data_IF_308659512709
#
_entry.id   IF_308659512709
#
_cell.length_a   1.000
_cell.length_b   1.000
_cell.length_c   1.000
_cell.angle_alpha   90.00
_cell.angle_beta   90.00
_cell.angle_gamma   90.00
#
_symmetry.space_group_name_H-M   'P 1'
#
loop_
_entity.id
_entity.type
_entity.pdbx_description
1 polymer ?
#
# COMPACT_ATOMS: atom_id res chain seq x y z
N UNK A 1 17.64 13.76 31.76
CA UNK A 1 18.33 14.45 31.30
C UNK A 1 19.06 12.79 30.15
N UNK A 2 18.34 12.67 29.21
CA UNK A 2 18.52 11.95 27.78
C UNK A 2 19.06 12.45 26.82
N UNK A 3 19.78 11.89 25.88
CA UNK A 3 20.70 12.55 24.88
C UNK A 3 19.82 12.88 23.70
N UNK A 4 19.68 14.13 23.43
CA UNK A 4 19.19 13.85 22.07
C UNK A 4 19.77 13.67 20.76
N UNK A 5 19.41 12.76 20.69
CA UNK A 5 19.81 12.37 18.97
C UNK A 5 19.55 13.34 17.63
N UNK A 6 20.32 13.99 17.59
CA UNK A 6 20.39 15.11 16.44
C UNK A 6 20.22 14.13 14.92
N UNK A 7 18.87 13.81 14.39
CA UNK A 7 18.95 13.80 13.07
C UNK A 7 19.84 14.84 12.30
N UNK A 8 20.47 14.27 11.68
CA UNK A 8 21.06 15.57 10.29
C UNK A 8 20.26 15.22 9.20
N UNK A 9 19.18 16.41 9.35
CA UNK A 9 19.03 16.75 7.56
C UNK A 9 19.82 17.06 7.01
N UNK A 10 21.42 16.40 6.04
CA UNK A 10 21.78 16.75 4.93
C UNK A 10 21.81 15.90 3.57
N UNK A 11 20.96 15.46 3.67
CA UNK A 11 20.97 14.91 2.10
C UNK A 11 19.63 14.88 0.99
N UNK A 12 18.97 15.86 1.26
CA UNK A 12 18.15 16.66 0.38
C UNK A 12 18.58 17.27 -0.77
N UNK A 13 19.86 18.02 -0.68
CA UNK A 13 20.03 18.94 -1.57
C UNK A 13 20.85 18.28 -2.97
N UNK A 14 21.40 17.23 -2.87
CA UNK A 14 22.82 16.51 -4.25
C UNK A 14 21.61 15.45 -4.90
N UNK A 15 20.39 15.02 -4.50
CA UNK A 15 19.75 14.42 -5.07
C UNK A 15 19.47 14.78 -6.64
N UNK A 16 18.65 15.84 -6.75
CA UNK A 16 18.05 16.70 -7.60
C UNK A 16 18.70 16.84 -9.05
N UNK A 17 20.19 16.96 -9.24
CA UNK A 17 20.97 17.52 -10.52
C UNK A 17 20.94 16.36 -11.67
N UNK A 18 21.39 15.24 -11.19
CA UNK A 18 21.28 14.07 -12.26
C UNK A 18 20.36 13.15 -13.23
N UNK A 19 19.16 13.76 -12.87
CA UNK A 19 18.09 12.95 -13.97
C UNK A 19 17.78 13.60 -15.24
N UNK A 20 18.68 14.22 -15.77
CA UNK A 20 18.16 14.89 -17.13
C UNK A 20 18.78 14.61 -18.63
N UNK A 21 19.57 13.62 -17.83
CA UNK A 21 20.51 13.76 -19.56
C UNK A 21 21.12 12.37 -19.70
N UNK A 22 20.81 11.36 -20.54
CA UNK A 22 21.09 10.36 -20.99
C UNK A 22 20.27 9.73 -22.31
N UNK A 23 20.43 9.86 -23.45
CA UNK A 23 19.62 9.50 -24.43
C UNK A 23 19.63 7.90 -25.53
N UNK A 24 19.74 6.81 -24.76
CA UNK A 24 19.73 5.62 -25.18
C UNK A 24 18.48 5.21 -26.01
N UNK A 25 18.83 4.78 -27.39
CA UNK A 25 17.52 4.53 -28.04
C UNK A 25 17.48 2.69 -27.84
N UNK A 26 17.15 2.07 -26.92
CA UNK A 26 16.59 0.61 -27.13
C UNK A 26 15.72 -0.03 -28.49
N UNK A 27 16.10 -0.90 -28.94
CA UNK A 27 15.29 -1.34 -29.92
C UNK A 27 14.76 -2.16 -29.53
N UNK A 28 13.47 -2.62 -29.62
CA UNK A 28 12.51 -3.66 -28.70
C UNK A 28 12.62 -5.04 -29.39
N UNK A 29 14.00 -5.31 -29.89
CA UNK A 29 14.06 -6.93 -30.28
C UNK A 29 14.34 -7.68 -29.57
N UNK A 30 13.35 -8.21 -28.65
CA UNK A 30 13.71 -10.04 -28.06
C UNK A 30 15.61 -10.09 -27.52
N UNK A 31 15.88 -9.52 -26.97
CA UNK A 31 17.08 -9.49 -26.40
C UNK A 31 17.52 -9.29 -25.07
N UNK A 32 16.41 -9.84 -23.84
CA UNK A 32 16.97 -9.75 -22.33
C UNK A 32 17.16 -11.51 -22.56
N UNK A 33 18.51 -11.92 -22.69
CA UNK A 33 19.17 -13.06 -21.97
C UNK A 33 19.57 -13.19 -20.94
N UNK A 34 19.19 -12.20 -20.23
CA UNK A 34 19.40 -12.09 -18.54
C UNK A 34 18.43 -12.44 -17.72
N UNK A 35 18.28 -12.85 -16.90
CA UNK A 35 17.31 -13.19 -15.82
C UNK A 35 16.41 -12.01 -15.36
N UNK A 36 15.64 -11.75 -15.51
CA UNK A 36 14.93 -10.52 -14.48
C UNK A 36 15.19 -10.47 -13.12
N UNK A 37 15.32 -9.40 -12.75
CA UNK A 37 15.47 -9.38 -11.17
C UNK A 37 14.49 -10.23 -10.61
N UNK A 38 14.07 -11.07 -9.34
CA UNK A 38 12.78 -11.22 -8.73
C UNK A 38 11.50 -10.26 -8.90
N UNK A 39 12.17 -9.20 -8.31
CA UNK A 39 10.92 -8.01 -8.29
C UNK A 39 10.37 -7.74 -9.53
N UNK A 40 11.38 -7.74 -10.55
CA UNK A 40 10.88 -7.08 -12.26
C UNK A 40 10.33 -8.30 -12.62
N UNK A 41 10.23 -9.15 -12.78
CA UNK A 41 9.90 -10.87 -13.64
C UNK A 41 8.73 -10.61 -13.06
N UNK A 42 8.11 -9.95 -11.71
CA UNK A 42 6.75 -10.12 -11.75
C UNK A 42 5.67 -9.33 -11.79
N UNK A 43 6.31 -8.18 -12.86
CA UNK A 43 5.39 -6.94 -13.37
C UNK A 43 5.78 -7.17 -15.25
N UNK A 44 6.00 -8.01 -15.69
CA UNK A 44 6.30 -7.79 -17.01
C UNK A 44 5.60 -8.58 -17.15
N UNK A 45 5.49 -9.82 -17.22
CA UNK A 45 4.55 -10.55 -17.86
C UNK A 45 3.50 -11.41 -16.90
N UNK A 46 2.04 -11.76 -17.02
CA UNK A 46 1.42 -12.20 -16.07
C UNK A 46 1.35 -13.79 -16.14
N UNK A 47 1.52 -14.31 -15.41
CA UNK A 47 1.48 -15.80 -15.26
C UNK A 47 0.09 -16.14 -16.18
N UNK A 48 -0.61 -16.09 -17.06
CA UNK A 48 -1.38 -16.42 -17.32
C UNK A 48 -1.94 -17.75 -17.03
N UNK A 49 -0.91 -19.11 -16.91
CA UNK A 49 -1.29 -19.89 -16.59
C UNK A 49 -2.03 -20.40 -14.78
N UNK A 50 -0.94 -19.48 -14.12
CA UNK A 50 -1.36 -19.35 -12.64
C UNK A 50 -2.70 -18.49 -12.52
N UNK A 51 -2.89 -17.71 -13.11
CA UNK A 51 -4.18 -17.09 -12.97
C UNK A 51 -5.13 -17.70 -13.04
N UNK A 52 -5.12 -18.80 -14.85
CA UNK A 52 -6.45 -19.43 -14.98
C UNK A 52 -6.49 -20.79 -14.22
N UNK A 53 -5.55 -21.19 -13.54
CA UNK A 53 -5.59 -22.01 -12.31
C UNK A 53 -6.30 -21.36 -11.54
N UNK A 54 -5.83 -20.23 -10.40
CA UNK A 54 -6.58 -19.16 -9.71
C UNK A 54 -8.24 -19.30 -9.87
N UNK A 55 -8.66 -19.04 -10.87
CA UNK A 55 -9.81 -18.48 -11.24
C UNK A 55 -10.57 -19.93 -11.77
N UNK A 56 -9.82 -21.15 -12.11
CA UNK A 56 -10.70 -22.19 -12.04
C UNK A 56 -11.50 -22.48 -11.21
N UNK A 57 -12.69 -22.68 -11.13
CA UNK A 57 -14.00 -23.15 -9.58
C UNK A 57 -13.89 -21.75 -8.65
N UNK A 58 -13.66 -20.74 -9.09
CA UNK A 58 -14.04 -19.59 -7.67
C UNK A 58 -15.65 -19.20 -8.48
N UNK A 59 -16.50 -19.62 -8.97
CA UNK A 59 -17.48 -19.69 -9.38
C UNK A 59 -18.35 -19.95 -8.28
N UNK A 60 -19.41 -19.13 -7.48
CA UNK A 60 -20.14 -19.26 -6.18
C UNK A 60 -19.15 -19.09 -4.91
N UNK A 61 -17.73 -18.36 -5.36
CA UNK A 61 -16.95 -17.99 -4.02
C UNK A 61 -17.59 -16.88 -3.33
N UNK A 62 -17.53 -16.84 -2.10
CA UNK A 62 -17.83 -15.82 -1.02
C UNK A 62 -17.39 -14.32 -1.90
N UNK A 63 -16.24 -14.51 -2.28
CA UNK A 63 -14.68 -13.68 -3.09
C UNK A 63 -15.74 -12.96 -4.63
N UNK A 64 -16.19 -13.70 -4.76
CA UNK A 64 -17.13 -13.55 -6.60
C UNK A 64 -15.68 -13.44 -7.31
N UNK A 65 -15.29 -12.52 -8.11
CA UNK A 65 -14.04 -12.35 -9.32
C UNK A 65 -12.68 -12.20 -8.10
N UNK A 66 -13.01 -11.73 -6.60
CA UNK A 66 -11.48 -11.85 -5.77
C UNK A 66 -11.24 -12.74 -5.76
N UNK A 67 -11.63 -14.21 -5.87
CA UNK A 67 -10.85 -15.06 -5.10
C UNK A 67 -9.54 -15.55 -6.35
N UNK A 68 -10.19 -15.19 -7.16
CA UNK A 68 -8.69 -15.62 -8.52
C UNK A 68 -7.77 -14.30 -9.02
N UNK A 69 -6.59 -14.42 -9.66
CA UNK A 69 -6.03 -13.30 -10.10
C UNK A 69 -4.97 -13.07 -9.25
N UNK A 70 -4.19 -13.97 -9.20
CA UNK A 70 -2.91 -14.45 -7.99
C UNK A 70 -2.02 -13.35 -9.26
N UNK A 71 -1.11 -12.41 -8.74
CA UNK A 71 -0.41 -11.68 -9.50
C UNK A 71 -1.26 -11.38 -10.86
N UNK A 72 -1.79 -10.60 -10.95
CA UNK A 72 -3.02 -10.08 -11.70
C UNK A 72 -3.02 -8.55 -11.20
N UNK A 73 -1.99 -7.34 -11.23
CA UNK A 73 -1.99 -6.18 -11.51
C UNK A 73 -3.04 -5.50 -12.59
N UNK A 74 -2.91 -6.28 -13.46
CA UNK A 74 -3.21 -5.69 -14.85
C UNK A 74 -4.95 -5.79 -14.71
N UNK A 75 -5.31 -6.31 -14.03
CA UNK A 75 -6.82 -6.96 -14.31
C UNK A 75 -7.96 -6.06 -13.39
N UNK A 76 -8.28 -4.67 -13.84
CA UNK A 76 -8.43 -3.68 -12.73
C UNK A 76 -10.18 -4.26 -13.47
N UNK A 77 -10.84 -4.34 -12.13
CA UNK A 77 -12.52 -5.33 -12.95
C UNK A 77 -13.48 -4.22 -13.47
N UNK A 78 -12.71 -2.90 -13.29
CA UNK A 78 -13.68 -1.64 -13.45
C UNK A 78 -12.98 -1.86 -15.71
N UNK A 79 -12.50 -2.40 -16.12
CA UNK A 79 -12.11 -2.72 -17.10
C UNK A 79 -13.50 -3.63 -18.06
N UNK A 80 -13.92 -3.74 -16.73
CA UNK A 80 -14.81 -4.75 -17.99
C UNK A 80 -16.15 -4.53 -18.44
N UNK A 81 -16.40 -3.40 -18.08
CA UNK A 81 -17.82 -2.41 -19.04
C UNK A 81 -17.56 -1.69 -20.44
N UNK A 82 -17.49 -3.40 -21.40
CA UNK A 82 -17.58 -3.06 -22.81
C UNK A 82 -17.13 -2.29 -23.56
N UNK A 83 -16.31 -1.44 -23.12
CA UNK A 83 -15.79 -0.21 -24.01
C UNK A 83 -14.04 -0.46 -24.20
N UNK A 84 -14.10 -0.97 -25.75
CA UNK A 84 -12.70 -1.62 -26.11
C UNK A 84 -11.61 -0.83 -24.96
N UNK A 85 -11.26 -1.49 -23.85
CA UNK A 85 -10.52 -1.16 -22.89
C UNK A 85 -8.47 -1.47 -23.48
N UNK A 86 -8.01 -0.11 -23.90
CA UNK A 86 -6.93 -0.28 -23.11
C UNK A 86 -6.53 -0.95 -22.16
N UNK A 87 -6.37 -1.98 -21.75
CA UNK A 87 -5.88 -2.24 -20.29
C UNK A 87 -4.67 -1.47 -19.87
N UNK A 88 -5.36 -1.07 -18.78
CA UNK A 88 -4.65 0.26 -18.27
C UNK A 88 -3.30 -0.42 -17.94
N UNK A 89 -2.23 0.75 -18.84
CA UNK A 89 -0.63 0.53 -19.21
C UNK A 89 -0.61 0.71 -17.82
N UNK A 90 -0.66 -0.03 -16.49
CA UNK A 90 0.05 -0.15 -15.09
C UNK A 90 1.51 -0.53 -15.22
N UNK A 91 1.84 -1.02 -16.36
CA UNK A 91 3.83 -1.45 -16.17
C UNK A 91 4.16 -0.20 -16.66
N UNK A 92 4.54 -0.07 -15.19
CA UNK A 92 5.77 0.97 -15.14
C UNK A 92 6.42 0.79 -16.72
N UNK A 93 7.18 2.44 -17.41
CA UNK A 93 8.22 2.29 -18.36
C UNK A 93 9.34 1.44 -17.85
N UNK A 94 9.75 0.86 -18.79
CA UNK A 94 10.86 -0.57 -18.35
C UNK A 94 12.30 0.43 -18.09
N UNK A 95 12.61 1.25 -19.21
CA UNK A 95 13.29 2.42 -18.68
C UNK A 95 13.10 3.39 -17.40
N UNK A 96 12.30 3.69 -16.76
CA UNK A 96 12.19 4.89 -15.33
C UNK A 96 12.25 3.42 -14.65
N UNK A 97 11.74 1.99 -14.86
CA UNK A 97 12.38 1.35 -13.16
C UNK A 97 13.54 0.68 -13.74
N UNK A 98 14.62 0.69 -14.93
CA UNK A 98 15.87 0.92 -14.81
C UNK A 98 16.77 2.24 -13.91
N UNK A 99 15.93 3.43 -13.87
CA UNK A 99 16.48 4.05 -13.92
C UNK A 99 16.12 4.25 -11.95
N UNK A 100 14.82 3.59 -11.43
CA UNK A 100 14.71 3.80 -10.41
C UNK A 100 15.26 2.63 -9.66
N UNK A 101 15.15 1.55 -9.57
CA UNK A 101 16.87 0.62 -9.31
C UNK A 101 17.89 1.12 -9.37
N UNK A 102 18.25 1.82 -10.37
CA UNK A 102 19.68 2.28 -10.22
C UNK A 102 19.73 3.42 -8.78
N UNK A 103 18.59 4.26 -9.02
CA UNK A 103 19.01 5.32 -8.16
C UNK A 103 18.87 5.03 -6.15
N UNK A 104 17.91 3.69 -6.20
CA UNK A 104 17.27 3.18 -5.16
C UNK A 104 19.32 2.61 -4.56
N UNK A 105 19.78 2.07 -5.58
CA UNK A 105 20.83 1.24 -5.23
C UNK A 105 21.98 2.02 -4.82
N UNK A 106 21.83 3.31 -5.57
CA UNK A 106 23.38 4.37 -5.09
C UNK A 106 22.84 4.61 -3.39
N UNK A 107 21.51 4.35 -2.69
CA UNK A 107 21.16 4.85 -1.60
C UNK A 107 21.45 3.26 -0.69
N UNK A 108 22.09 2.44 -1.19
CA UNK A 108 21.54 1.06 -0.63
C UNK A 108 20.42 0.27 -0.78
N UNK A 109 19.44 0.88 -1.36
CA UNK A 109 18.38 0.01 -1.08
C UNK A 109 18.53 -1.28 -2.59
N UNK A 110 19.01 -2.33 -2.76
CA UNK A 110 19.34 -3.40 -3.58
C UNK A 110 17.80 -4.01 -3.78
N UNK A 111 16.71 -3.61 -4.80
CA UNK A 111 15.41 -4.17 -4.81
C UNK A 111 16.37 -5.61 -5.82
N UNK A 112 17.15 -5.20 -6.50
CA UNK A 112 17.27 -6.49 -7.30
C UNK A 112 17.95 -7.55 -7.03
N UNK A 113 18.82 -7.23 -5.67
CA UNK A 113 19.24 -8.80 -4.73
C UNK A 113 17.77 -8.93 -3.94
N UNK A 114 16.93 -8.25 -3.95
CA UNK A 114 15.71 -8.82 -2.57
C UNK A 114 15.48 -10.03 -2.78
N UNK A 115 15.57 -10.89 -2.37
CA UNK A 115 15.07 -12.37 -2.42
C UNK A 115 13.69 -12.84 -2.09
N UNK A 116 13.12 -13.33 -2.64
CA UNK A 116 11.11 -13.60 -1.91
C UNK A 116 11.38 -14.28 -0.26
N UNK A 117 12.15 -15.33 -0.12
CA UNK A 117 13.44 -15.69 0.86
C UNK A 117 12.99 -14.79 2.32
N UNK A 118 13.34 -13.52 1.76
CA UNK A 118 13.99 -12.85 2.86
C UNK A 118 12.59 -11.87 3.63
N UNK A 119 12.02 -11.85 3.10
CA UNK A 119 10.25 -11.46 3.25
C UNK A 119 9.53 -12.25 4.45
N UNK A 120 9.41 -14.02 3.37
CA UNK A 120 8.71 -15.12 4.25
C UNK A 120 9.64 -15.28 5.47
N UNK A 121 10.98 -15.23 5.74
CA UNK A 121 11.76 -15.73 6.63
C UNK A 121 10.95 -14.76 8.08
N UNK A 122 10.76 -13.35 7.63
CA UNK A 122 10.48 -12.29 8.35
C UNK A 122 8.70 -12.64 8.90
N UNK A 123 8.05 -13.67 7.96
CA UNK A 123 6.40 -13.72 8.41
C UNK A 123 6.16 -14.97 8.70
N UNK A 124 7.06 -16.19 8.48
CA UNK A 124 7.16 -16.99 8.35
C UNK A 124 5.79 -17.71 9.61
N UNK A 125 4.85 -18.32 9.60
CA UNK A 125 3.91 -19.54 10.66
C UNK A 125 3.25 -18.09 11.44
N UNK A 126 3.15 -17.03 10.73
CA UNK A 126 1.63 -15.67 10.92
C UNK A 126 1.07 -15.43 9.79
N UNK A 127 0.63 -14.57 9.82
CA UNK A 127 -0.55 -13.74 9.26
C UNK A 127 0.15 -12.20 9.00
N UNK A 128 0.46 -12.04 7.75
CA UNK A 128 0.78 -10.50 7.87
C UNK A 128 -0.57 -9.74 7.00
N UNK A 129 -1.07 -9.25 7.93
CA UNK A 129 -2.46 -8.34 7.52
C UNK A 129 -1.97 -7.01 7.01
N UNK A 130 -2.68 -6.30 5.89
CA UNK A 130 -2.27 -5.10 4.95
C UNK A 130 -3.72 -4.70 5.18
N UNK A 131 -4.17 -3.79 6.50
CA UNK A 131 -5.39 -3.07 6.56
C UNK A 131 -5.26 -1.66 6.03
N UNK A 132 -6.03 -1.32 4.94
CA UNK A 132 -5.74 -0.26 4.37
C UNK A 132 -6.72 -0.15 3.00
N UNK A 133 -7.02 1.38 2.35
CA UNK A 133 -6.90 1.68 0.88
C UNK A 133 -6.43 0.64 0.02
N UNK A 134 -6.94 1.90 -0.98
CA UNK A 134 -6.86 1.18 -2.28
C UNK A 134 -5.66 1.01 -2.75
N UNK A 135 -4.20 1.66 -2.07
CA UNK A 135 -2.74 1.81 -1.97
C UNK A 135 -2.54 0.60 -1.48
N UNK A 136 -2.84 0.06 -0.32
CA UNK A 136 -3.08 -1.10 0.73
C UNK A 136 -3.25 -2.10 -0.12
N UNK A 137 -4.34 -2.27 -1.30
CA UNK A 137 -4.77 -3.19 -2.06
C UNK A 137 -3.75 -3.34 -2.97
N UNK A 138 -2.92 -2.75 -3.80
CA UNK A 138 -2.16 -2.68 -4.54
C UNK A 138 -0.83 -3.03 -4.23
N UNK A 139 -0.66 -2.96 -3.12
CA UNK A 139 0.35 -3.37 -1.88
C UNK A 139 0.43 -5.19 -1.53
N UNK A 140 -0.80 -5.30 -0.95
CA UNK A 140 -1.27 -6.74 -1.51
C UNK A 140 -0.91 -7.32 -2.42
N UNK A 141 -1.51 -7.39 -3.35
CA UNK A 141 -1.22 -7.77 -4.86
C UNK A 141 0.55 -7.98 -5.18
N UNK A 142 1.33 -6.86 -4.48
CA UNK A 142 2.55 -6.82 -4.59
C UNK A 142 3.25 -7.82 -4.01
N UNK A 143 2.83 -7.87 -2.64
CA UNK A 143 3.37 -8.90 -1.60
C UNK A 143 3.19 -10.70 -1.81
N UNK A 144 1.77 -10.29 -2.83
CA UNK A 144 1.09 -11.70 -2.96
C UNK A 144 1.71 -12.08 -3.97
N UNK A 145 2.50 -11.18 -5.00
CA UNK A 145 3.16 -11.85 -6.40
C UNK A 145 4.87 -12.17 -5.71
N UNK A 146 5.16 -11.46 -4.82
CA UNK A 146 6.41 -11.59 -4.47
C UNK A 146 6.34 -12.93 -3.79
N UNK A 147 5.25 -13.44 -2.93
CA UNK A 147 5.72 -14.46 -2.41
C UNK A 147 5.38 -15.49 -2.73
N UNK A 148 5.31 -15.65 -4.38
CA UNK A 148 3.88 -16.95 -5.37
C UNK A 148 4.48 -17.85 -5.30
N UNK A 149 6.32 -18.13 -4.77
CA UNK A 149 7.23 -19.53 -5.09
C UNK A 149 6.65 -20.02 -3.69
N UNK A 150 6.33 -19.39 -2.50
CA UNK A 150 5.71 -20.24 -1.24
C UNK A 150 4.33 -20.67 -1.33
N UNK A 151 3.38 -20.35 -2.52
CA UNK A 151 1.97 -20.20 -2.59
C UNK A 151 1.85 -21.98 -1.86
N UNK A 152 0.87 -22.34 -1.53
CA UNK A 152 0.00 -23.72 -0.71
C UNK A 152 -1.19 -24.22 -1.93
N UNK A 153 -1.91 -22.76 -2.24
CA UNK A 153 -3.20 -22.63 -3.00
C UNK A 153 -2.80 -21.26 -3.92
N UNK A 154 -3.31 -21.48 -5.33
CA UNK A 154 -3.33 -20.71 -5.98
C UNK A 154 -4.72 -19.64 -6.19
N UNK A 155 -5.69 -19.89 -5.20
CA UNK A 155 -6.85 -19.69 -4.91
C UNK A 155 -6.75 -18.15 -4.01
N UNK A 156 -7.48 -17.62 -3.72
CA UNK A 156 -7.68 -16.09 -2.36
C UNK A 156 -8.90 -17.09 -1.85
N UNK A 157 -8.67 -17.15 -0.61
CA UNK A 157 -9.15 -17.33 0.63
C UNK A 157 -9.98 -16.12 1.31
N UNK A 158 -11.35 -16.68 1.89
CA UNK A 158 -11.35 -15.57 3.08
C UNK A 158 -10.67 -15.75 4.51
N UNK A 159 -10.20 -14.20 4.84
CA UNK A 159 -9.82 -14.13 6.39
C UNK A 159 -10.32 -14.82 7.29
N UNK A 160 -11.20 -15.09 7.60
CA UNK A 160 -11.62 -16.23 8.62
C UNK A 160 -12.54 -17.38 7.99
N UNK A 161 -13.34 -18.10 9.33
CA UNK A 161 -14.05 -19.55 8.62
C UNK A 161 -15.24 -18.84 9.23
N UNK A 162 -15.65 -17.75 9.86
CA UNK A 162 -16.80 -17.55 9.77
C UNK A 162 -17.76 -15.95 9.03
N UNK A 163 -18.48 -17.01 8.27
CA UNK A 163 -19.27 -16.13 7.22
C UNK A 163 -19.55 -15.08 7.91
N UNK A 164 -19.93 -14.33 9.17
CA UNK A 164 -20.45 -13.64 9.97
C UNK A 164 -19.78 -12.36 9.83
N UNK A 165 -18.08 -12.50 10.35
CA UNK A 165 -17.08 -12.38 10.54
C UNK A 165 -16.70 -11.90 9.20
N UNK A 166 -16.54 -12.47 8.07
CA UNK A 166 -15.89 -11.97 6.60
C UNK A 166 -16.99 -11.10 6.58
N UNK A 167 -18.36 -10.96 6.69
CA UNK A 167 -19.55 -9.81 6.25
C UNK A 167 -19.36 -8.42 6.84
N UNK A 168 -18.77 -8.64 8.23
CA UNK A 168 -18.25 -7.52 8.58
C UNK A 168 -17.03 -6.78 8.46
N UNK A 169 -16.15 -7.34 7.50
CA UNK A 169 -15.21 -7.12 6.84
C UNK A 169 -15.17 -6.64 5.55
N UNK A 170 -16.53 -6.87 5.07
CA UNK A 170 -16.78 -6.17 3.78
C UNK A 170 -17.47 -5.16 4.10
N UNK A 171 -18.15 -4.91 5.38
CA UNK A 171 -19.23 -3.91 5.94
C UNK A 171 -19.20 -2.51 5.81
N UNK A 172 -18.66 -2.09 4.76
CA UNK A 172 -18.41 -0.38 5.39
C UNK A 172 -19.70 -0.15 5.80
N UNK A 173 -19.65 1.07 7.02
CA UNK A 173 -20.96 1.25 7.90
C UNK A 173 -21.80 2.26 7.15
N UNK A 174 -22.81 1.48 6.08
CA UNK A 174 -23.96 2.37 5.06
C UNK A 174 -24.79 3.00 6.22
N UNK A 175 -24.38 2.79 7.29
CA UNK A 175 -24.94 3.87 8.02
C UNK A 175 -24.36 5.28 8.90
N UNK A 176 -23.13 4.93 8.99
CA UNK A 176 -22.15 6.60 8.79
C UNK A 176 -22.87 7.55 7.84
N UNK A 177 -23.81 8.47 8.47
CA UNK A 177 -24.09 9.35 7.67
C UNK A 177 -22.96 10.21 7.34
N UNK A 178 -21.48 10.15 7.64
CA UNK A 178 -20.42 10.59 6.76
C UNK A 178 -20.32 9.73 5.52
N UNK A 179 -20.49 10.61 4.61
CA UNK A 179 -20.63 10.46 3.20
C UNK A 179 -19.46 10.33 2.41
N UNK A 180 -18.24 9.39 2.75
CA UNK A 180 -17.02 9.10 2.37
C UNK A 180 -17.63 8.17 1.46
N UNK A 181 -16.68 8.60 -0.31
CA UNK A 181 -16.83 8.02 -1.20
C UNK A 181 -18.34 7.09 -1.17
N UNK A 182 -19.15 7.32 -1.52
CA UNK A 182 -20.62 6.63 -2.10
C UNK A 182 -20.22 5.59 -3.75
N UNK A 183 -19.36 5.70 -3.95
CA UNK A 183 -18.84 5.03 -4.94
C UNK A 183 -17.44 4.19 -4.99
N UNK A 184 -17.54 3.82 -3.88
CA UNK A 184 -16.17 2.61 -3.48
C UNK A 184 -17.26 1.51 -3.37
N UNK A 185 -17.25 0.67 -4.07
CA UNK A 185 -18.01 -0.56 -3.78
C UNK A 185 -17.19 -1.39 -2.81
N UNK A 186 -18.72 -2.21 -1.87
CA UNK A 186 -17.69 -2.93 -0.85
C UNK A 186 -17.10 -4.20 -1.77
N UNK A 187 -15.80 -4.10 -1.21
CA UNK A 187 -14.39 -5.14 -1.27
C UNK A 187 -14.31 -6.69 -0.48
N UNK A 188 -14.58 -7.53 -0.68
CA UNK A 188 -14.54 -8.84 0.39
C UNK A 188 -12.96 -8.23 0.72
N UNK A 189 -12.81 -9.03 1.78
CA UNK A 189 -11.62 -9.15 2.76
C UNK A 189 -10.98 -10.43 1.81
N UNK A 190 -9.13 -10.47 1.46
CA UNK A 190 -9.09 -11.27 0.92
C UNK A 190 -7.85 -12.05 1.39
N UNK A 191 -7.55 -13.56 1.38
CA UNK A 191 -6.47 -13.58 1.89
C UNK A 191 -4.98 -14.75 0.97
N UNK A 192 -4.45 -15.09 0.62
CA UNK A 192 -3.25 -15.88 0.51
C UNK A 192 -2.28 -16.98 1.38
N UNK A 193 -2.44 -17.93 0.94
CA UNK A 193 -1.87 -18.70 2.03
C UNK A 193 -0.35 -19.32 1.20
N UNK A 194 0.62 -19.33 2.15
CA UNK A 194 1.95 -19.82 1.85
C UNK A 194 2.07 -21.09 2.72
N UNK A 195 3.39 -21.75 2.27
CA UNK A 195 4.04 -22.64 3.37
C UNK A 195 4.19 -22.11 4.43
N UNK A 196 4.22 -23.36 5.83
CA UNK A 196 4.12 -22.99 7.01
C UNK A 196 3.55 -22.43 7.98
N UNK A 197 1.70 -22.66 7.07
CA UNK A 197 0.63 -21.79 8.07
C UNK A 197 1.26 -20.07 8.11
N UNK A 198 1.91 -20.03 6.88
CA UNK A 198 2.21 -17.92 6.46
C UNK A 198 0.98 -17.53 6.10
N UNK A 199 0.65 -16.58 6.19
CA UNK A 199 -0.90 -15.72 5.06
C UNK A 199 -0.02 -14.31 5.02
N UNK A 200 -0.90 -13.48 4.39
CA UNK A 200 -0.80 -12.60 4.00
C UNK A 200 -2.24 -12.17 3.38
N UNK A 201 -2.89 -11.41 4.00
CA UNK A 201 -3.82 -10.87 4.15
C UNK A 201 -4.08 -9.37 4.00
N UNK A 202 -5.74 -9.03 3.16
CA UNK A 202 -6.39 -7.83 3.10
C UNK A 202 -7.21 -7.45 3.28
N UNK A 203 -7.79 -6.23 4.52
CA UNK A 203 -8.74 -6.44 4.78
C UNK A 203 -9.15 -4.31 4.35
N UNK A 204 -9.81 -4.09 3.36
CA UNK A 204 -10.55 -2.85 3.19
C UNK A 204 -11.15 -2.15 4.22
N UNK A 205 -10.57 -0.46 4.27
CA UNK A 205 -10.79 0.22 5.07
C UNK A 205 -10.71 1.44 4.33
N UNK A 206 -11.52 2.85 4.33
CA UNK A 206 -11.03 3.87 3.63
C UNK A 206 -11.14 5.60 4.81
N UNK A 207 -11.22 4.77 5.81
CA UNK A 207 -11.58 5.43 7.43
C UNK A 207 -10.59 4.81 8.02
N UNK A 208 -9.73 5.45 8.98
CA UNK A 208 -9.09 5.32 10.29
C UNK A 208 -9.62 4.50 11.50
N UNK A 209 -10.70 4.86 11.79
CA UNK A 209 -11.70 4.56 12.43
C UNK A 209 -12.28 3.18 12.28
N UNK A 210 -12.36 2.81 10.90
CA UNK A 210 -12.59 1.84 10.41
C UNK A 210 -11.53 0.27 11.06
N UNK A 211 -10.40 0.57 10.82
CA UNK A 211 -9.23 0.04 11.81
C UNK A 211 -9.76 -0.70 12.90
N UNK A 212 -10.03 -0.51 13.98
CA UNK A 212 -10.22 -0.24 15.39
C UNK A 212 -11.56 -0.75 15.07
N UNK A 213 -12.93 -0.45 14.61
CA UNK A 213 -14.12 -0.89 14.22
C UNK A 213 -14.49 -0.49 13.40
N UNK A 214 -15.17 -1.99 12.69
CA UNK A 214 -14.82 -3.19 13.12
C UNK A 214 -13.75 -3.62 12.76
N UNK A 215 -12.78 -3.68 12.08
CA UNK A 215 -11.79 -4.99 11.45
C UNK A 215 -10.99 -5.13 12.93
N UNK A 216 -10.49 -4.71 13.79
CA UNK A 216 -9.50 -4.65 14.35
C UNK A 216 -10.28 -5.88 15.48
N UNK A 217 -11.68 -5.19 15.99
CA UNK A 217 -12.57 -5.67 16.87
C UNK A 217 -13.11 -7.05 16.36
N UNK A 218 -13.16 -7.27 15.54
CA UNK A 218 -13.72 -8.79 14.64
C UNK A 218 -12.72 -9.25 14.17
N UNK A 219 -11.29 -8.98 13.64
CA UNK A 219 -10.18 -10.13 14.03
C UNK A 219 -9.35 -10.61 15.01
N UNK A 220 -9.81 -9.83 16.45
CA UNK A 220 -9.35 -9.99 18.02
C UNK A 220 -9.94 -11.11 18.23
N UNK A 221 -11.30 -11.73 18.05
CA UNK A 221 -12.49 -12.09 18.29
C UNK A 221 -12.39 -13.10 17.31
N UNK A 222 -12.08 -13.68 16.29
CA UNK A 222 -12.34 -14.52 15.09
C UNK A 222 -11.48 -15.23 14.85
N UNK A 223 -10.25 -14.84 15.10
CA UNK A 223 -8.76 -14.92 14.10
C UNK A 223 -7.88 -15.59 15.52
N UNK A 224 -8.03 -17.20 15.43
CA UNK A 224 -7.27 -17.52 16.20
C UNK A 224 -5.73 -16.85 16.91
N UNK A 225 -4.82 -17.27 17.84
CA UNK A 225 -3.96 -16.48 18.20
C UNK A 225 -3.40 -14.75 17.23
N UNK A 226 -4.35 -14.07 17.03
CA UNK A 226 -3.96 -12.99 16.43
C UNK A 226 -3.22 -12.52 17.15
N UNK A 227 -3.00 -12.44 18.33
CA UNK A 227 -1.84 -11.66 19.24
C UNK A 227 -0.65 -12.00 18.66
N UNK A 228 -0.47 -12.78 17.87
CA UNK A 228 1.00 -13.22 17.06
C UNK A 228 1.83 -12.90 15.35
N UNK A 229 0.40 -12.38 15.49
CA UNK A 229 0.54 -12.23 13.99
C UNK A 229 0.94 -10.41 13.52
N UNK A 230 1.30 -10.15 12.12
CA UNK A 230 1.76 -8.41 12.36
C UNK A 230 0.47 -7.58 11.33
N UNK A 231 0.32 -6.44 11.63
CA UNK A 231 -0.73 -5.77 11.11
C UNK A 231 -0.06 -4.23 10.65
N UNK A 232 0.01 -4.37 9.43
CA UNK A 232 0.28 -2.88 8.76
C UNK A 232 -1.33 -2.32 8.59
N UNK A 233 -1.37 -1.01 8.78
CA UNK A 233 -2.39 -0.44 8.74
C UNK A 233 -2.29 0.90 8.09
N UNK A 234 -2.85 1.31 7.43
CA UNK A 234 -2.90 2.73 6.32
C UNK A 234 -4.32 3.00 6.12
N UNK A 235 -4.65 4.39 6.48
CA UNK A 235 -5.87 5.33 6.26
C UNK A 235 -5.50 6.59 6.37
N UNK A 236 -5.67 7.56 4.88
CA UNK A 236 -5.14 9.04 5.05
C UNK A 236 -6.17 9.62 3.43
N UNK A 237 -5.85 8.71 2.57
CA UNK A 237 -6.05 9.25 0.50
C UNK A 237 -7.72 9.40 1.10
N UNK A 238 -8.51 9.08 1.97
CA UNK A 238 -10.01 9.13 2.02
C UNK A 238 -10.32 10.39 2.84
N UNK A 239 -9.45 11.02 3.54
CA UNK A 239 -9.96 12.40 4.26
C UNK A 239 -9.62 13.43 3.58
N UNK A 240 -10.30 14.45 3.61
CA UNK A 240 -10.26 15.96 3.26
C UNK A 240 -9.03 16.29 3.82
N UNK A 241 -7.71 17.03 2.94
CA UNK A 241 -6.73 17.81 3.32
C UNK A 241 -7.29 18.91 4.61
N UNK A 242 -6.84 18.79 6.03
CA UNK A 242 -7.44 19.61 7.13
C UNK A 242 -8.51 19.11 7.70
N UNK A 243 -9.12 18.34 7.08
CA UNK A 243 -10.59 17.57 8.28
C UNK A 243 -10.16 17.51 9.48
N UNK A 244 -10.60 17.69 10.30
CA UNK A 244 -10.35 17.63 11.67
C UNK A 244 -11.10 16.37 12.22
N UNK A 245 -11.50 15.60 11.24
CA UNK A 245 -12.10 13.96 11.43
C UNK A 245 -10.85 13.08 11.92
N UNK A 246 -10.27 13.75 11.12
CA UNK A 246 -8.50 12.74 10.83
C UNK A 246 -8.03 12.56 12.09
N UNK A 247 -7.51 13.49 12.71
CA UNK A 247 -7.42 13.43 14.22
C UNK A 247 -8.02 12.78 14.95
N UNK A 248 -9.17 13.34 14.97
CA UNK A 248 -10.21 12.59 16.11
C UNK A 248 -10.23 10.57 15.56
N UNK A 249 -9.77 10.89 14.39
CA UNK A 249 -9.81 8.80 14.00
C UNK A 249 -8.54 8.00 14.21
N UNK A 250 -7.94 8.96 14.24
CA UNK A 250 -6.49 8.77 14.88
C UNK A 250 -6.49 8.47 15.98
N UNK A 251 -6.99 9.46 17.01
CA UNK A 251 -6.56 8.89 18.52
C UNK A 251 -7.75 7.87 19.05
N UNK A 252 -9.01 7.88 18.43
CA UNK A 252 -10.00 6.27 18.69
C UNK A 252 -8.98 5.60 18.20
N UNK A 253 -8.34 4.86 17.14
CA UNK A 253 -7.57 3.72 16.58
C UNK A 253 -6.54 3.67 17.40
N UNK A 254 -6.07 4.77 17.93
CA UNK A 254 -4.75 4.85 18.98
C UNK A 254 -4.86 4.51 20.34
N UNK A 255 -6.29 4.95 20.46
CA UNK A 255 -6.74 4.84 22.24
C UNK A 255 -7.27 3.28 22.12
N UNK A 256 -7.88 2.46 21.12
CA UNK A 256 -8.40 1.24 21.18
C UNK A 256 -7.44 0.17 21.18
N UNK A 257 -5.84 0.60 20.59
CA UNK A 257 -4.74 0.13 20.19
C UNK A 257 -3.95 -0.26 21.46
N UNK A 258 -3.93 0.89 22.40
CA UNK A 258 -3.61 0.59 23.96
C UNK A 258 -4.77 -0.03 24.83
N UNK A 259 -5.87 -0.21 24.20
CA UNK A 259 -6.88 -1.17 25.31
C UNK A 259 -6.89 -2.50 25.29
N UNK A 260 -6.25 -2.65 23.76
CA UNK A 260 -6.27 -4.17 23.44
C UNK A 260 -4.87 -4.90 23.09
N UNK A 261 -4.06 -4.02 23.98
CA UNK A 261 -2.60 -4.38 22.73
C UNK A 261 -2.48 -5.82 23.14
N UNK A 262 -2.66 -6.36 24.38
CA UNK A 262 -2.08 -7.90 24.34
C UNK A 262 -3.22 -8.49 23.21
N UNK A 263 -4.31 -8.36 22.95
CA UNK A 263 -5.32 -9.15 22.32
C UNK A 263 -5.08 -8.54 20.78
N UNK A 264 -4.51 -7.87 20.24
CA UNK A 264 -3.82 -7.42 19.40
C UNK A 264 -2.75 -8.25 18.61
N UNK A 265 -2.65 -8.16 17.00
CA UNK A 265 -1.80 -8.78 16.05
C UNK A 265 -0.32 -6.90 16.41
N UNK A 266 0.42 -7.26 16.20
CA UNK A 266 1.78 -6.41 15.98
C UNK A 266 1.32 -5.19 15.43
N UNK A 267 0.73 -4.43 15.86
CA UNK A 267 0.68 -3.17 14.83
C UNK A 267 1.61 -2.19 14.60
N UNK A 268 1.65 -1.78 13.41
CA UNK A 268 2.26 -1.04 12.44
C UNK A 268 1.49 -0.06 12.05
N UNK A 269 1.63 1.30 12.04
CA UNK A 269 1.27 2.23 10.96
C UNK A 269 1.84 2.63 9.86
N UNK A 270 1.34 2.17 9.02
CA UNK A 270 1.88 2.85 7.49
C UNK A 270 1.46 4.31 6.70
N UNK A 271 2.72 5.18 6.74
CA UNK A 271 2.11 6.41 6.34
C UNK A 271 1.22 6.51 5.42
N UNK A 272 0.45 7.84 4.95
CA UNK A 272 -0.38 8.16 3.58
C UNK A 272 0.84 8.25 2.60
N UNK A 273 0.82 7.58 1.37
CA UNK A 273 1.84 7.82 0.57
C UNK A 273 1.45 9.25 -0.16
N UNK A 274 2.49 9.81 -0.97
CA UNK A 274 2.56 11.04 -1.76
C UNK A 274 1.84 10.84 -3.02
N UNK A 275 1.03 11.93 -2.77
CA UNK A 275 0.42 11.84 -4.42
C UNK A 275 0.75 13.41 -5.02
N UNK A 276 0.88 13.07 -6.71
CA UNK A 276 1.33 13.95 -7.47
C UNK A 276 0.28 14.69 -8.10
N UNK A 277 -0.69 15.42 -7.84
CA UNK A 277 -1.61 15.94 -8.51
C UNK A 277 -0.70 17.32 -8.60
N UNK A 278 -1.39 18.38 -9.85
CA UNK A 278 -0.63 19.80 -10.23
C UNK A 278 -0.92 20.42 -8.90
N UNK A 279 -1.56 20.61 -7.91
CA UNK A 279 -1.89 21.32 -6.98
C UNK A 279 0.00 21.50 -6.24
N UNK A 280 -0.48 22.62 -5.12
CA UNK A 280 0.88 23.36 -4.61
C UNK A 280 1.52 22.09 -3.84
N UNK A 281 0.89 20.90 -3.18
CA UNK A 281 1.48 19.81 -2.29
C UNK A 281 1.63 18.70 -2.48
N UNK A 282 0.75 18.61 -4.08
CA UNK A 282 0.32 17.16 -4.76
C UNK A 282 -0.76 16.84 -4.44
N UNK A 283 -1.29 17.24 -3.37
CA UNK A 283 -2.57 15.74 -2.92
C UNK A 283 -3.88 16.62 -4.00
N UNK A 284 -4.72 15.42 -3.70
CA UNK A 284 -5.89 15.29 -4.96
C UNK A 284 -6.90 16.16 -3.77
N UNK A 285 -7.15 17.41 -4.11
CA UNK A 285 -8.13 18.30 -3.40
C UNK A 285 -9.54 18.21 -3.34
N UNK A 286 -10.41 18.06 -2.80
CA UNK A 286 -11.50 18.14 -2.89
C UNK A 286 -12.29 19.60 -2.47
N UNK A 287 -12.47 19.72 -3.12
CA UNK A 287 -12.84 21.33 -3.39
C UNK A 287 -14.14 22.09 -2.82
N UNK A 288 -15.22 20.81 -2.22
CA UNK A 288 -16.25 21.98 -1.67
C UNK A 288 -16.17 21.70 -0.36
N UNK A 289 -16.87 22.57 0.41
CA UNK A 289 -17.50 22.20 2.07
C UNK A 289 -18.64 21.63 2.20
N UNK A 290 -18.80 20.81 1.18
CA UNK A 290 -19.28 19.22 0.91
C UNK A 290 -18.56 18.20 1.31
N UNK A 291 -18.98 17.07 2.51
CA UNK A 291 -17.71 16.23 2.09
C UNK A 291 -17.96 15.12 1.28
N UNK A 292 -17.20 15.80 -0.13
CA UNK A 292 -17.29 15.51 -1.29
C UNK A 292 -17.98 16.77 -2.80
N UNK A 293 -17.22 17.88 -2.48
CA UNK A 293 -16.77 17.98 -3.84
C UNK A 293 -17.42 19.57 -4.46
N UNK A 294 -16.48 20.48 -4.86
CA UNK A 294 -17.04 21.70 -5.72
C UNK A 294 -16.81 21.37 -7.06
N UNK A 295 -18.00 21.75 -8.13
CA UNK A 295 -17.70 21.64 -9.29
C UNK A 295 -16.29 22.20 -9.61
N UNK A 296 -15.77 21.20 -10.68
CA UNK A 296 -15.58 21.70 -12.14
C UNK A 296 -14.05 22.54 -11.72
N UNK A 297 -13.05 22.07 -10.82
CA UNK A 297 -11.61 21.99 -11.63
C UNK A 297 -11.58 21.02 -12.97
N UNK A 298 -10.75 21.03 -13.82
CA UNK A 298 -10.27 19.90 -14.53
C UNK A 298 -9.76 19.29 -13.74
N UNK A 299 -10.15 18.05 -13.67
CA UNK A 299 -9.31 16.95 -13.61
C UNK A 299 -8.32 17.32 -13.91
N UNK A 300 -6.91 17.29 -12.84
CA UNK A 300 -5.44 16.91 -13.16
C UNK A 300 -5.06 16.28 -14.05
N UNK A 301 -4.97 16.27 -15.49
CA UNK A 301 -4.31 15.10 -15.89
C UNK A 301 -3.46 14.80 -16.53
N UNK A 302 -2.51 15.29 -15.22
CA UNK A 302 -0.65 14.43 -15.05
C UNK A 302 -0.22 14.94 -14.24
N UNK A 303 0.54 14.23 -13.77
CA UNK A 303 1.36 13.92 -12.59
C UNK A 303 2.26 14.75 -12.73
N UNK A 304 3.01 15.55 -11.32
CA UNK A 304 4.10 16.37 -11.97
C UNK A 304 5.09 16.24 -10.19
N UNK A 305 6.15 16.17 -10.69
CA UNK A 305 7.20 16.30 -9.42
C UNK A 305 7.10 17.28 -9.01
N UNK A 306 7.04 17.69 -7.43
CA UNK A 306 6.86 18.78 -6.66
C UNK A 306 8.29 19.67 -7.10
N UNK A 307 8.11 20.77 -6.81
CA UNK A 307 9.23 21.63 -6.67
C UNK A 307 10.20 21.66 -5.69
N UNK A 308 11.05 22.30 -5.91
CA UNK A 308 12.00 22.23 -4.78
C UNK A 308 11.91 23.73 -3.84
N UNK A 309 10.69 24.22 -4.25
CA UNK A 309 10.11 25.15 -2.96
C UNK A 309 9.03 24.07 -1.78
N UNK A 310 8.28 23.30 -2.84
CA UNK A 310 7.29 22.26 -2.46
C UNK A 310 7.55 21.12 -1.65
N UNK A 311 9.21 21.12 -2.18
CA UNK A 311 9.65 19.56 -1.18
C UNK A 311 10.57 20.31 -0.08
N UNK A 312 11.07 21.73 0.02
CA UNK A 312 11.83 22.40 0.97
C UNK A 312 10.65 23.38 2.32
N UNK A 313 8.96 23.16 1.73
CA UNK A 313 8.07 23.07 2.45
C UNK A 313 8.11 22.24 4.54
N UNK A 314 7.64 22.75 5.68
CA UNK A 314 7.78 21.98 6.53
C UNK A 314 6.58 21.09 6.03
N UNK A 315 5.47 21.21 5.13
CA UNK A 315 4.90 20.01 5.67
C UNK A 315 4.93 18.87 4.70
N UNK A 316 6.09 19.19 3.79
CA UNK A 316 6.28 17.94 2.67
C UNK A 316 7.17 17.22 3.89
N UNK A 317 8.40 18.43 3.82
CA UNK A 317 9.52 17.25 5.09
C UNK A 317 8.49 16.34 6.53
N UNK A 318 7.51 17.02 6.49
CA UNK A 318 6.78 15.76 8.10
C UNK A 318 6.14 15.01 7.87
N UNK A 319 6.27 14.69 6.04
CA UNK A 319 5.43 13.58 5.43
C UNK A 319 3.99 13.89 5.03
N UNK A 320 4.21 15.53 4.79
CA UNK A 320 2.44 15.60 4.39
C UNK A 320 1.86 15.95 5.39
N UNK A 321 0.41 16.22 5.50
CA UNK A 321 -0.67 16.97 6.45
C UNK A 321 -1.05 15.61 7.38
N UNK A 322 -1.52 14.41 6.51
CA UNK A 322 -1.85 13.17 6.78
C UNK A 322 -0.64 12.89 7.66
N UNK A 323 0.71 12.52 7.56
CA UNK A 323 1.36 11.73 8.22
C UNK A 323 2.27 13.12 9.58
N UNK A 324 1.85 14.25 9.56
CA UNK A 324 1.99 14.96 10.31
C UNK A 324 1.32 14.63 11.99
N UNK A 325 -0.02 14.68 11.59
CA UNK A 325 -0.65 13.83 12.72
C UNK A 325 -0.87 12.60 13.29
N UNK A 326 -0.94 11.81 12.03
CA UNK A 326 -0.79 10.35 12.02
C UNK A 326 0.97 9.99 12.85
N UNK A 327 2.19 10.71 12.73
CA UNK A 327 3.21 10.41 13.52
C UNK A 327 3.27 10.76 14.78
N UNK A 328 2.41 12.21 14.84
CA UNK A 328 2.52 12.86 16.51
C UNK A 328 1.79 11.36 17.16
N UNK A 329 0.31 11.09 16.96
CA UNK A 329 -0.67 10.15 17.57
C UNK A 329 -0.06 9.18 17.84
N UNK A 330 0.45 8.00 16.79
CA UNK A 330 1.33 6.86 17.04
C UNK A 330 2.93 6.97 17.73
N UNK A 331 3.43 7.97 17.73
CA UNK A 331 4.83 8.52 18.71
C UNK A 331 4.27 8.21 20.08
N UNK A 332 2.87 9.19 20.39
CA UNK A 332 2.57 9.02 22.02
C UNK A 332 1.93 7.55 22.27
N UNK A 333 1.70 7.26 21.07
CA UNK A 333 0.96 5.85 21.23
C UNK A 333 1.86 4.59 21.45
N UNK A 334 3.32 4.73 21.36
CA UNK A 334 4.19 3.92 21.00
C UNK A 334 4.02 2.57 19.70
N UNK A 335 3.18 3.32 18.88
CA UNK A 335 2.81 2.28 17.86
C UNK A 335 4.14 2.44 16.56
N UNK A 336 4.76 1.20 16.20
CA UNK A 336 5.62 1.71 15.38
C UNK A 336 5.33 2.17 13.79
N UNK A 337 5.82 2.97 13.39
CA UNK A 337 6.00 3.88 12.49
C UNK A 337 6.45 2.76 10.71
N UNK A 338 5.71 2.63 9.98
CA UNK A 338 6.30 2.37 8.64
C UNK A 338 6.79 3.68 7.60
N UNK A 339 8.17 4.23 7.71
CA UNK A 339 8.03 5.36 7.04
C UNK A 339 8.45 4.77 5.38
N UNK A 340 7.56 4.86 4.61
CA UNK A 340 8.03 4.81 2.94
C UNK A 340 7.84 6.17 2.10
N UNK A 341 7.34 7.52 2.83
CA UNK A 341 7.01 8.47 2.25
C UNK A 341 8.34 9.40 1.16
N UNK A 342 8.77 9.73 1.87
CA UNK A 342 10.11 10.01 1.80
C UNK A 342 10.98 9.06 0.15
N UNK A 343 10.88 8.02 0.30
CA UNK A 343 11.44 6.90 -0.51
C UNK A 343 10.42 7.02 -1.54
N UNK A 344 8.92 7.45 -1.73
CA UNK A 344 8.14 7.32 -2.86
C UNK A 344 8.00 8.94 -2.92
N UNK A 345 8.41 9.84 -2.48
CA UNK A 345 8.38 11.31 -2.58
C UNK A 345 8.92 11.42 -4.42
N UNK A 346 10.03 10.96 -4.77
CA UNK A 346 11.03 11.69 -5.88
C UNK A 346 9.86 10.59 -6.77
N UNK A 347 8.77 9.52 -6.58
CA UNK A 347 8.70 7.93 -8.14
C UNK A 347 6.82 9.57 -8.19
N UNK A 348 7.13 10.87 -8.82
CA UNK A 348 5.54 10.77 -8.80
C UNK A 348 5.53 10.66 -10.53
N UNK A 349 6.47 10.84 -11.27
CA UNK A 349 6.65 9.51 -12.96
C UNK A 349 6.34 7.81 -13.07
N UNK A 350 5.87 7.35 -11.76
CA UNK A 350 5.85 6.05 -11.61
C UNK A 350 4.15 6.26 -10.76
N UNK A 351 3.60 7.06 -11.29
CA UNK A 351 2.07 7.19 -11.31
C UNK A 351 1.55 6.28 -12.50
N UNK A 352 0.00 5.64 -12.19
CA UNK A 352 -0.59 5.04 -13.02
C UNK A 352 -0.93 6.28 -14.15
N UNK A 353 -0.86 5.32 -15.38
CA UNK A 353 -1.06 7.17 -16.60
C UNK A 353 -3.01 6.60 -16.38
N UNK A 354 -3.21 7.62 -17.10
CA UNK A 354 -4.36 8.41 -17.25
C UNK A 354 -5.12 9.17 -16.51
N UNK A 355 -4.61 9.89 -15.72
CA UNK A 355 -4.66 10.55 -14.89
C UNK A 355 -4.89 10.17 -13.24
N UNK A 356 -4.00 9.13 -12.50
CA UNK A 356 -4.37 8.47 -11.54
C UNK A 356 -3.19 8.81 -10.93
N UNK A 357 -3.07 10.10 -10.36
CA UNK A 357 -1.71 10.87 -9.21
C UNK A 357 -1.45 10.14 -8.16
N UNK A 358 -2.83 9.51 -7.84
CA UNK A 358 -2.75 8.49 -6.51
C UNK A 358 -1.93 7.35 -6.28
N UNK A 359 -2.20 5.97 -7.30
CA UNK A 359 -1.62 4.76 -7.17
C UNK A 359 -0.58 5.09 -8.65
N UNK A 360 0.51 3.48 -7.69
CA UNK A 360 1.36 3.86 -8.35
C UNK A 360 1.32 2.22 -9.75
N UNK A 361 2.60 2.70 -10.42
CA UNK A 361 2.60 1.70 -11.71
C UNK A 361 3.19 0.33 -11.09
N UNK A 362 3.66 -0.89 -11.55
CA UNK A 362 4.11 -1.74 -11.52
C UNK A 362 5.02 -1.98 -12.68
N UNK A 363 6.33 -2.64 -11.61
CA UNK A 363 7.20 -2.25 -10.31
C UNK A 363 7.62 -1.08 -10.09
N UNK A 364 7.08 -0.32 -8.86
CA UNK A 364 7.23 0.74 -8.55
C UNK A 364 7.32 0.63 -6.68
N UNK A 365 6.67 1.66 -6.56
CA UNK A 365 6.29 2.50 -4.80
C UNK A 365 6.24 0.87 -4.37
N UNK A 366 5.14 -0.17 -4.82
CA UNK A 366 4.95 -1.12 -4.04
C UNK A 366 6.11 -2.20 -3.82
N UNK A 367 6.71 -2.85 -4.83
CA UNK A 367 8.16 -3.16 -4.67
C UNK A 367 8.72 -2.36 -3.80
N UNK A 368 9.11 -1.46 -3.77
CA UNK A 368 9.99 -0.34 -2.63
C UNK A 368 9.63 -0.68 -1.01
N UNK A 369 8.18 -0.66 -1.01
CA UNK A 369 7.47 -0.86 0.47
C UNK A 369 7.48 -2.56 0.90
N UNK A 370 8.16 -3.33 -0.45
CA UNK A 370 7.94 -4.32 0.32
C UNK A 370 9.06 -4.77 0.56
N UNK A 371 10.37 -4.61 0.12
CA UNK A 371 11.39 -4.17 0.37
C UNK A 371 11.44 -3.37 1.87
N UNK A 372 11.30 -2.35 1.58
CA UNK A 372 11.15 -1.22 3.28
C UNK A 372 10.46 -1.90 4.31
N UNK A 373 9.54 -2.87 4.14
CA UNK A 373 8.86 -3.81 5.14
C UNK A 373 9.53 -4.63 5.20
N UNK A 374 10.75 -5.52 4.78
CA UNK A 374 11.65 -6.38 5.01
C UNK A 374 12.47 -5.78 6.36
N UNK A 375 12.99 -4.73 5.55
CA UNK A 375 13.97 -4.11 6.61
C UNK A 375 13.17 -3.69 8.01
N UNK A 376 12.11 -3.01 8.24
CA UNK A 376 11.59 -2.70 9.20
C UNK A 376 10.95 -3.78 10.12
N UNK A 377 11.13 -5.12 9.74
CA UNK A 377 10.21 -6.24 10.32
C UNK A 377 11.47 -6.72 11.15
N UNK A 378 12.55 -6.48 10.37
CA UNK A 378 14.35 -7.30 10.98
C UNK A 378 14.18 -6.15 12.81
N UNK A 379 13.85 -5.13 12.85
CA UNK A 379 14.37 -3.97 14.17
C UNK A 379 12.72 -4.13 14.93
N UNK A 380 11.61 -4.71 14.32
CA UNK A 380 10.40 -4.72 14.83
C UNK A 380 10.15 -5.47 16.23
N UNK A 381 10.64 -4.90 17.31
CA UNK A 381 10.41 -5.29 18.54
C UNK A 381 9.12 -6.04 18.68
N UNK A 382 9.13 -6.99 19.39
CA UNK A 382 7.23 -7.47 20.10
C UNK A 382 7.26 -6.83 20.79
N UNK A 383 5.69 -6.75 21.20
CA UNK A 383 5.71 -6.11 22.31
C UNK A 383 5.97 -6.62 23.60
N UNK A 384 6.89 -6.05 24.38
CA UNK A 384 6.82 -6.23 25.49
C UNK A 384 5.31 -6.26 26.69
N UNK A 385 5.25 -6.62 27.32
CA UNK A 385 4.45 -6.75 27.94
C UNK A 385 4.54 -5.24 29.43
N UNK A 386 3.95 -4.27 29.49
CA UNK A 386 3.96 -3.36 30.43
C UNK A 386 4.51 -3.66 31.67
#
# INVERSE_FOLDING_TARGET
MGPRGIFTSIYLTSLLINCIQTGYSLDTSDHFLTPMPHVLGMSVKPDTALRDRSCSGCEGSPLGMSCCGLCAFWENPRSQSGVHHHGWEGQCNARQVAGLLSNLKEQGIDLEGFQPQELFDQIKGRTLWLIGDSQTNYWFLAVECFLKDYLVQEKRGQPTNSTEANMWLIKFIEELPHRGSRKAEPRPSMCTSYQENTRVCFVRIHKVEEAAHPVLRVLKRTVPNFHRDIAIVNAGLHYGVGDPGYRWSMEYFAKFVREHRQELATIVWKDTPPQHFDFENGYYWWFDDSKGGTAGGPKSEKCRALTQEELGSEEILAGGWFNQVAFEVMRASRVSVFNAYNHTLPLWDFHLKDKDCTHFCNPSAYELWTYLLKEHLKHLQPWLPA
#
